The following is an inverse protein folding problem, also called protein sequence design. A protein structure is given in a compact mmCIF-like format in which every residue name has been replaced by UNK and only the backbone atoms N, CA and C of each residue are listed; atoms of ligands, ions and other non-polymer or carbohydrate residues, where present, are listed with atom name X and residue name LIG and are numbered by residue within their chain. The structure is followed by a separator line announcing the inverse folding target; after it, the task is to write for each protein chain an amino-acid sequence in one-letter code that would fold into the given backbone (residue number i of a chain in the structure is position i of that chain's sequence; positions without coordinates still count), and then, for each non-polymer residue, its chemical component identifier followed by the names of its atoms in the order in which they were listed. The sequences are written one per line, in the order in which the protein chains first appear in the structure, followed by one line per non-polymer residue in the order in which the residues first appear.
data_IF_487919369553
#
_entry.id   IF_487919369553
#
_cell.length_a   1.000
_cell.length_b   1.000
_cell.length_c   1.000
_cell.angle_alpha   90.00
_cell.angle_beta   90.00
_cell.angle_gamma   90.00
#
_symmetry.space_group_name_H-M   'P 1'
#
loop_
_entity.id
_entity.type
_entity.pdbx_description
1 polymer ?
#
# COMPACT_ATOMS: atom_id res chain seq x y z
N UNK A 1 -16.70 -36.82 50.94
CA UNK A 1 -17.95 -36.97 50.14
C UNK A 1 -18.31 -35.47 50.43
N UNK A 2 -18.75 -35.02 49.36
CA UNK A 2 -19.43 -35.28 47.97
C UNK A 2 -18.92 -34.29 47.02
N UNK A 3 -18.18 -34.21 45.64
CA UNK A 3 -18.43 -32.75 44.79
C UNK A 3 -19.62 -33.02 43.76
N UNK A 4 -20.11 -31.85 44.13
CA UNK A 4 -21.23 -31.59 43.14
C UNK A 4 -21.79 -30.17 43.16
N UNK A 5 -20.71 -29.38 42.55
CA UNK A 5 -21.81 -28.43 41.48
C UNK A 5 -20.76 -29.00 40.19
N UNK A 6 -21.57 -28.29 39.19
CA UNK A 6 -21.27 -28.17 37.96
C UNK A 6 -21.63 -28.87 36.87
N UNK A 7 -22.74 -29.95 37.45
CA UNK A 7 -23.27 -31.15 35.82
C UNK A 7 -25.21 -30.55 36.31
N UNK A 8 -25.82 -30.19 35.12
CA UNK A 8 -27.20 -30.79 35.03
C UNK A 8 -27.01 -31.40 34.37
N UNK A 9 -28.03 -32.35 34.40
CA UNK A 9 -28.29 -33.46 33.38
C UNK A 9 -29.50 -33.10 32.42
N UNK A 10 -28.46 -33.49 31.00
CA UNK A 10 -29.40 -33.06 30.01
C UNK A 10 -30.15 -35.00 29.74
N UNK A 11 -31.43 -35.35 29.49
CA UNK A 11 -31.87 -36.82 29.44
C UNK A 11 -31.34 -37.62 28.41
N UNK A 12 -30.91 -37.21 27.29
CA UNK A 12 -29.84 -37.58 26.16
C UNK A 12 -28.67 -38.19 26.36
N UNK A 13 -27.78 -38.26 27.72
CA UNK A 13 -26.87 -39.06 28.08
C UNK A 13 -25.35 -38.17 27.00
N UNK A 14 -25.80 -36.98 26.90
CA UNK A 14 -24.24 -36.72 25.93
C UNK A 14 -23.48 -35.17 27.41
N UNK A 15 -22.72 -35.79 27.94
CA UNK A 15 -22.50 -34.77 28.35
C UNK A 15 -21.98 -33.79 27.43
N UNK A 16 -22.22 -32.09 26.87
CA UNK A 16 -21.51 -31.13 26.30
C UNK A 16 -20.67 -30.25 26.82
N UNK A 17 -19.67 -30.28 26.81
CA UNK A 17 -19.25 -29.05 27.25
C UNK A 17 -18.99 -27.79 27.54
N UNK A 18 -20.58 -26.58 28.30
CA UNK A 18 -20.51 -25.60 28.11
C UNK A 18 -19.45 -25.18 28.68
N UNK A 19 -18.45 -23.79 27.60
CA UNK A 19 -17.14 -23.02 28.78
C UNK A 19 -18.32 -21.75 28.87
N UNK A 20 -17.59 -21.87 30.55
CA UNK A 20 -18.40 -20.53 31.75
C UNK A 20 -17.77 -18.97 30.73
N UNK A 21 -19.18 -18.45 29.91
CA UNK A 21 -18.99 -16.98 28.98
C UNK A 21 -18.48 -15.90 30.36
N UNK A 22 -16.86 -15.75 29.93
CA UNK A 22 -16.15 -14.99 30.66
C UNK A 22 -15.18 -14.69 29.68
N UNK A 23 -14.69 -13.09 30.24
CA UNK A 23 -13.63 -12.88 29.38
C UNK A 23 -12.50 -12.82 29.03
N UNK A 24 -12.07 -14.22 29.83
CA UNK A 24 -10.54 -14.58 30.03
C UNK A 24 -10.35 -16.04 29.42
N UNK A 25 -11.53 -17.07 28.53
CA UNK A 25 -11.63 -17.73 28.07
C UNK A 25 -10.23 -18.12 26.66
N UNK A 26 -9.83 -17.37 25.88
CA UNK A 26 -8.71 -17.64 24.62
C UNK A 26 -8.11 -16.64 25.15
N UNK A 27 -6.79 -16.99 26.07
CA UNK A 27 -5.36 -16.59 25.25
C UNK A 27 -4.65 -17.20 24.40
N UNK A 28 -4.96 -18.06 24.40
CA UNK A 28 -4.29 -18.83 23.12
C UNK A 28 -4.60 -18.19 21.92
N UNK A 29 -6.10 -17.79 21.56
CA UNK A 29 -6.32 -17.13 20.52
C UNK A 29 -5.92 -15.91 20.14
N UNK A 30 -5.69 -15.11 21.09
CA UNK A 30 -4.70 -13.93 20.96
C UNK A 30 -3.37 -13.83 21.05
N UNK A 31 -2.85 -14.60 21.35
CA UNK A 31 -1.36 -15.36 21.35
C UNK A 31 -1.41 -15.55 19.67
N UNK A 32 -2.00 -16.57 19.48
CA UNK A 32 -2.36 -17.12 18.14
C UNK A 32 -2.51 -16.12 17.02
N UNK A 33 -3.16 -15.35 17.09
CA UNK A 33 -3.16 -13.41 16.57
C UNK A 33 -1.83 -12.92 16.45
N UNK A 34 -1.68 -12.82 17.83
CA UNK A 34 -0.20 -11.38 17.78
C UNK A 34 0.86 -12.77 16.94
N UNK A 35 1.22 -13.74 17.20
CA UNK A 35 2.10 -14.64 16.52
C UNK A 35 2.23 -14.99 14.81
N UNK A 36 0.72 -14.48 14.16
CA UNK A 36 0.62 -14.46 12.94
C UNK A 36 1.11 -13.33 12.47
N UNK A 37 0.41 -12.23 13.09
CA UNK A 37 0.94 -10.74 12.71
C UNK A 37 1.91 -10.70 12.71
N UNK A 38 3.32 -11.03 13.36
CA UNK A 38 4.05 -11.01 13.88
C UNK A 38 5.24 -11.50 12.58
N UNK A 39 4.72 -12.95 12.13
CA UNK A 39 5.09 -13.64 10.60
C UNK A 39 4.76 -12.84 9.93
N UNK A 40 3.22 -12.25 9.71
CA UNK A 40 3.23 -11.65 8.41
C UNK A 40 4.20 -10.58 8.11
N UNK A 41 4.22 -9.78 9.09
CA UNK A 41 5.34 -8.38 9.52
C UNK A 41 6.83 -8.64 8.77
N UNK A 42 7.19 -9.71 9.17
CA UNK A 42 8.52 -10.40 8.95
C UNK A 42 8.21 -10.85 7.84
N UNK A 43 7.53 -11.29 6.76
CA UNK A 43 7.42 -11.89 5.62
C UNK A 43 7.37 -10.27 4.43
N UNK A 44 6.20 -9.79 4.83
CA UNK A 44 5.86 -8.15 4.60
C UNK A 44 7.51 -7.50 4.47
N UNK A 45 8.33 -7.83 5.31
CA UNK A 45 9.58 -7.08 5.23
C UNK A 45 10.69 -7.53 4.34
N UNK A 46 10.56 -9.18 4.84
CA UNK A 46 12.01 -9.57 3.59
C UNK A 46 11.12 -9.55 2.17
N UNK A 47 9.81 -9.54 1.90
CA UNK A 47 9.38 -9.07 0.44
C UNK A 47 9.87 -7.67 -0.01
N UNK A 48 9.09 -6.56 1.06
CA UNK A 48 9.55 -5.19 0.07
C UNK A 48 11.41 -5.35 0.26
N UNK A 49 12.06 -5.75 0.83
CA UNK A 49 13.72 -5.51 1.19
C UNK A 49 14.13 -6.10 -0.71
N UNK A 50 13.17 -7.25 -0.81
CA UNK A 50 13.59 -8.16 -2.24
C UNK A 50 13.04 -7.11 -3.08
N UNK A 51 12.05 -6.71 -2.87
CA UNK A 51 11.82 -5.90 -4.45
C UNK A 51 12.64 -4.62 -4.30
N UNK A 52 12.82 -3.80 -2.79
CA UNK A 52 13.76 -2.55 -3.13
C UNK A 52 15.04 -3.12 -3.67
N UNK A 53 15.89 -4.10 -3.23
CA UNK A 53 16.80 -4.83 -3.49
C UNK A 53 16.97 -5.10 -5.37
N UNK A 54 15.98 -5.52 -5.65
CA UNK A 54 15.63 -5.60 -7.18
C UNK A 54 15.76 -4.19 -8.27
N UNK A 55 14.50 -3.20 -7.59
CA UNK A 55 14.72 -2.05 -7.85
C UNK A 55 15.81 -1.06 -7.83
N UNK A 56 16.87 -1.39 -6.72
CA UNK A 56 18.14 -0.98 -6.71
C UNK A 56 18.94 -1.37 -7.88
N UNK A 57 18.96 -2.89 -8.28
CA UNK A 57 19.65 -3.62 -9.29
C UNK A 57 19.38 -2.72 -10.61
N UNK A 58 18.03 -2.53 -10.66
CA UNK A 58 17.54 -2.13 -11.95
C UNK A 58 18.43 -0.74 -12.37
N UNK A 59 18.17 0.00 -11.03
CA UNK A 59 18.13 1.89 -11.45
C UNK A 59 20.13 1.65 -11.33
N UNK A 60 21.21 0.78 -11.09
CA UNK A 60 22.67 0.96 -10.92
C UNK A 60 22.65 -0.25 -12.47
N UNK A 61 21.82 -0.57 -13.18
CA UNK A 61 22.92 -1.77 -13.94
C UNK A 61 22.24 -1.72 -15.50
N UNK A 62 20.89 -0.89 -15.33
CA UNK A 62 20.00 -1.24 -16.32
C UNK A 62 20.90 0.03 -17.69
N UNK A 63 21.15 0.10 -18.57
CA UNK A 63 21.60 0.76 -19.17
C UNK A 63 20.18 0.66 -20.79
N UNK A 64 20.29 2.31 -21.32
CA UNK A 64 19.06 2.82 -22.14
C UNK A 64 17.43 2.34 -21.09
N UNK A 65 16.25 1.91 -22.05
CA UNK A 65 15.19 1.67 -21.53
C UNK A 65 14.84 0.67 -21.09
N UNK A 66 15.92 -0.55 -21.09
CA UNK A 66 16.10 -1.78 -20.37
C UNK A 66 15.79 -1.96 -18.89
N UNK A 67 14.27 -2.49 -18.63
CA UNK A 67 13.86 -2.48 -17.46
C UNK A 67 12.95 -1.39 -16.69
N UNK A 68 12.65 -0.16 -18.23
CA UNK A 68 11.70 0.88 -18.02
C UNK A 68 10.81 0.18 -17.25
N UNK A 69 10.07 -0.71 -17.84
CA UNK A 69 8.33 -1.58 -17.80
C UNK A 69 8.69 -2.19 -16.10
N UNK A 70 9.84 -3.14 -16.06
CA UNK A 70 9.55 -3.32 -14.58
C UNK A 70 9.88 -2.71 -13.41
N UNK A 71 10.70 -1.53 -13.42
CA UNK A 71 10.71 -0.64 -12.67
C UNK A 71 9.63 0.13 -12.24
N UNK A 72 8.99 0.52 -13.77
CA UNK A 72 7.50 1.40 -13.43
C UNK A 72 6.71 0.74 -12.62
N UNK A 73 6.05 -0.51 -12.94
CA UNK A 73 5.60 -1.75 -12.35
C UNK A 73 5.73 -1.73 -11.24
N UNK A 74 7.17 -1.92 -10.27
CA UNK A 74 7.64 -2.29 -9.83
C UNK A 74 7.14 -0.77 -8.22
N UNK A 75 7.50 0.56 -9.17
CA UNK A 75 7.21 1.77 -8.15
C UNK A 75 6.14 1.69 -8.46
N UNK A 76 5.02 1.83 -9.16
CA UNK A 76 3.43 1.82 -9.17
C UNK A 76 3.26 0.94 -7.86
N UNK A 77 3.48 -0.79 -7.70
CA UNK A 77 2.75 -1.70 -6.83
C UNK A 77 3.13 -1.19 -5.28
N UNK A 78 4.28 -0.38 -5.07
CA UNK A 78 5.00 -0.22 -3.69
C UNK A 78 4.10 0.74 -3.89
N UNK A 79 3.64 1.79 -4.94
CA UNK A 79 2.51 3.07 -4.37
C UNK A 79 1.44 2.55 -3.60
N UNK A 80 0.77 1.81 -4.50
CA UNK A 80 -0.78 0.81 -4.36
C UNK A 80 -0.73 -0.31 -2.95
N UNK A 81 1.11 -0.39 -2.47
CA UNK A 81 0.72 -1.60 -1.50
C UNK A 81 0.95 -0.36 -0.12
N UNK A 82 1.57 0.99 -0.34
CA UNK A 82 2.02 2.05 1.13
C UNK A 82 0.22 2.41 0.45
N UNK A 83 -0.27 2.54 0.29
CA UNK A 83 -1.48 3.42 0.03
C UNK A 83 -2.59 2.20 1.32
N UNK A 84 -2.41 0.90 0.98
CA UNK A 84 -3.25 0.14 1.91
C UNK A 84 -2.45 -0.12 2.97
N UNK A 85 -1.39 0.39 3.43
CA UNK A 85 -0.78 0.32 4.66
C UNK A 85 -1.00 1.63 5.54
N UNK A 86 -1.23 2.87 5.00
CA UNK A 86 -1.89 4.02 5.09
C UNK A 86 -3.05 4.00 5.63
N UNK A 87 -4.29 3.20 4.84
CA UNK A 87 -5.74 3.57 5.06
C UNK A 87 -5.79 1.92 6.68
N UNK A 88 -4.95 1.16 6.72
CA UNK A 88 -5.23 0.32 7.50
C UNK A 88 -4.63 1.08 9.29
N UNK A 89 -3.43 1.99 8.85
CA UNK A 89 -2.60 2.57 9.83
C UNK A 89 -3.73 3.29 10.62
N UNK A 90 -4.83 4.08 9.51
CA UNK A 90 -5.63 5.32 9.99
C UNK A 90 -6.95 4.55 10.37
N UNK A 91 -7.57 3.20 10.13
CA UNK A 91 -8.73 2.29 10.52
C UNK A 91 -8.55 1.47 11.89
N UNK A 92 -6.80 1.30 11.96
CA UNK A 92 -6.49 1.26 13.72
C UNK A 92 -6.58 2.41 14.67
N UNK A 93 -6.15 3.09 14.16
CA UNK A 93 -6.19 4.75 15.07
C UNK A 93 -8.04 5.15 15.24
N UNK A 94 -8.70 4.97 14.37
CA UNK A 94 -10.15 5.02 14.46
C UNK A 94 -10.74 3.91 15.30
N UNK A 95 -10.06 2.32 15.29
CA UNK A 95 -11.06 1.47 16.38
C UNK A 95 -10.36 2.01 17.74
N UNK A 96 -8.96 2.09 17.94
CA UNK A 96 -8.67 2.75 19.30
C UNK A 96 -9.01 3.58 19.87
N UNK A 97 -9.41 4.66 19.07
CA UNK A 97 -10.11 5.83 19.51
C UNK A 97 -11.39 5.17 20.04
N UNK A 98 -12.20 4.62 19.42
CA UNK A 98 -13.41 4.43 19.86
C UNK A 98 -13.35 3.34 21.11
N UNK A 99 -12.33 2.45 21.01
CA UNK A 99 -12.18 1.29 22.13
C UNK A 99 -11.71 1.61 23.40
N UNK A 100 -10.96 3.28 23.70
CA UNK A 100 -10.04 3.54 24.97
C UNK A 100 -10.60 5.32 25.11
N UNK A 101 -11.30 4.95 26.71
CA UNK A 101 -12.20 6.49 26.86
C UNK A 101 -11.14 7.61 27.42
N UNK A 102 -11.23 8.45 27.15
CA UNK A 102 -10.83 9.75 27.80
C UNK A 102 -9.55 10.18 27.23
N UNK A 103 -8.33 9.67 27.09
CA UNK A 103 -6.82 10.47 27.30
C UNK A 103 -5.86 10.35 26.11
N UNK A 104 -6.54 9.36 25.38
CA UNK A 104 -5.20 8.93 24.43
C UNK A 104 -5.42 9.25 22.51
N UNK A 105 -6.63 9.85 22.59
CA UNK A 105 -6.65 10.31 21.34
C UNK A 105 -6.36 10.94 19.90
N UNK A 106 -5.55 12.12 20.88
CA UNK A 106 -4.49 13.13 20.12
C UNK A 106 -3.41 12.03 20.21
N UNK A 107 -2.86 11.28 20.45
CA UNK A 107 -1.77 10.98 20.87
C UNK A 107 -1.36 9.61 19.57
N UNK A 108 -2.71 8.80 19.10
CA UNK A 108 -2.89 7.70 18.06
C UNK A 108 -2.88 8.27 17.00
N UNK A 109 -3.76 9.83 16.88
CA UNK A 109 -3.91 10.52 15.94
C UNK A 109 -2.89 11.16 15.48
N UNK A 110 -2.02 11.21 15.72
CA UNK A 110 -0.52 12.43 15.95
C UNK A 110 1.03 10.80 15.70
N UNK A 111 0.35 9.81 15.73
CA UNK A 111 1.66 8.85 15.60
C UNK A 111 1.20 8.16 13.66
N UNK A 112 -0.59 7.81 13.75
CA UNK A 112 -0.75 7.87 12.52
C UNK A 112 -0.78 8.72 11.21
N UNK A 113 -0.49 9.57 12.03
CA UNK A 113 -0.61 11.03 10.76
C UNK A 113 1.52 10.92 10.61
N UNK A 114 2.09 10.78 11.66
CA UNK A 114 3.26 10.42 11.44
C UNK A 114 4.09 9.51 10.37
N UNK A 115 3.40 8.22 10.98
CA UNK A 115 3.52 6.97 10.07
C UNK A 115 2.96 7.59 8.37
N UNK A 116 2.10 7.46 8.37
CA UNK A 116 1.59 8.06 7.05
C UNK A 116 2.96 9.08 6.40
N UNK A 117 2.85 10.27 6.69
CA UNK A 117 3.60 11.05 6.11
C UNK A 117 5.79 10.59 6.01
N UNK A 118 5.94 9.80 7.18
CA UNK A 118 7.15 8.87 6.58
C UNK A 118 6.87 7.95 5.71
N UNK A 119 5.73 7.43 5.30
CA UNK A 119 5.76 6.58 3.78
C UNK A 119 5.17 7.58 2.42
N UNK A 120 4.86 8.95 2.95
CA UNK A 120 4.66 9.47 2.11
C UNK A 120 6.47 10.28 1.32
N UNK A 121 7.15 10.36 2.14
CA UNK A 121 8.16 10.80 2.25
C UNK A 121 9.30 9.90 1.68
N UNK A 122 9.13 8.58 2.25
CA UNK A 122 10.01 7.32 1.21
C UNK A 122 9.12 7.43 -0.21
N UNK A 123 8.30 7.21 -0.43
CA UNK A 123 8.19 7.22 -1.92
C UNK A 123 8.20 8.04 -2.85
N UNK A 124 7.85 9.63 -2.41
CA UNK A 124 8.51 10.57 -2.92
C UNK A 124 9.87 10.46 -3.43
N UNK A 125 10.77 9.81 -2.68
CA UNK A 125 12.30 9.75 -2.53
C UNK A 125 12.34 8.38 -3.47
N UNK A 126 11.39 7.35 -3.78
CA UNK A 126 11.47 6.50 -4.82
C UNK A 126 11.01 7.16 -6.48
N UNK A 127 10.19 7.95 -6.08
CA UNK A 127 9.66 8.36 -7.11
C UNK A 127 10.94 9.21 -7.74
N UNK A 128 11.26 10.38 -7.40
CA UNK A 128 12.75 10.81 -7.80
C UNK A 128 13.35 10.25 -8.43
N UNK A 129 14.18 8.93 -7.62
CA UNK A 129 14.94 8.20 -8.57
C UNK A 129 14.54 7.87 -10.20
N UNK A 130 13.37 7.10 -10.17
CA UNK A 130 12.67 6.74 -10.91
C UNK A 130 13.15 7.81 -12.58
N UNK A 131 11.91 9.02 -11.53
CA UNK A 131 12.18 10.14 -12.50
C UNK A 131 13.37 10.66 -12.89
N UNK A 132 14.44 10.74 -12.01
CA UNK A 132 15.70 11.28 -12.50
C UNK A 132 16.86 10.19 -13.59
N UNK A 133 15.95 9.04 -12.97
CA UNK A 133 16.57 7.79 -14.62
C UNK A 133 16.18 7.81 -15.48
N UNK A 134 14.92 7.89 -15.42
CA UNK A 134 13.98 8.12 -16.64
C UNK A 134 13.57 8.77 -17.62
N UNK A 135 12.95 10.29 -16.94
CA UNK A 135 12.70 11.50 -16.94
C UNK A 135 13.21 11.88 -18.61
N UNK A 136 14.52 11.97 -18.62
CA UNK A 136 15.28 13.00 -19.11
C UNK A 136 15.53 12.25 -20.78
N UNK A 137 15.30 10.82 -20.92
CA UNK A 137 15.91 10.55 -22.28
C UNK A 137 14.74 9.67 -22.92
N UNK A 138 13.96 8.68 -21.38
CA UNK A 138 13.42 7.72 -21.70
C UNK A 138 11.92 7.77 -21.16
N UNK A 139 10.69 8.76 -21.52
CA UNK A 139 9.46 8.46 -20.86
C UNK A 139 8.56 8.44 -22.17
N UNK A 140 8.21 7.16 -21.85
CA UNK A 140 6.87 6.84 -23.19
C UNK A 140 5.57 7.18 -22.79
N UNK A 141 4.97 7.79 -21.19
CA UNK A 141 4.14 8.58 -21.17
C UNK A 141 4.08 10.04 -21.81
N UNK A 142 5.21 10.18 -21.64
CA UNK A 142 5.32 11.59 -22.70
C UNK A 142 5.33 11.64 -24.29
N UNK A 143 6.04 10.65 -24.52
CA UNK A 143 6.55 11.02 -25.96
C UNK A 143 5.70 9.78 -26.74
N UNK A 144 4.35 9.97 -26.54
CA UNK A 144 3.56 8.75 -27.35
C UNK A 144 3.76 8.69 -28.83
N UNK A 145 4.20 9.74 -29.37
CA UNK A 145 4.39 9.62 -31.13
C UNK A 145 5.83 9.11 -31.35
N UNK A 146 6.79 8.64 -30.27
CA UNK A 146 7.84 7.87 -30.91
C UNK A 146 7.53 6.62 -30.85
N UNK A 147 8.37 6.18 -31.96
CA UNK A 147 8.40 4.64 -31.94
C UNK A 147 9.29 4.04 -30.47
N UNK A 148 8.73 3.79 -29.74
CA UNK A 148 9.18 2.87 -28.83
C UNK A 148 9.15 1.19 -29.52
N UNK A 149 8.85 0.52 -30.06
CA UNK A 149 8.82 -0.31 -30.51
C UNK A 149 10.20 -1.09 -31.06
N UNK A 150 10.88 -0.18 -31.61
CA UNK A 150 12.00 -0.55 -32.31
C UNK A 150 13.08 -0.21 -31.19
N UNK A 151 13.03 0.47 -29.78
CA UNK A 151 13.81 0.18 -28.41
C UNK A 151 13.90 -1.01 -27.91
N UNK A 152 15.27 -0.66 -27.69
CA UNK A 152 15.85 -1.81 -26.80
C UNK A 152 15.43 -2.44 -25.01
N UNK A 153 14.07 -3.05 -25.02
CA UNK A 153 13.97 -3.36 -23.64
C UNK A 153 11.90 -2.50 -23.46
N UNK A 154 11.78 -2.16 -24.77
CA UNK A 154 10.36 -2.24 -25.24
C UNK A 154 10.21 -3.11 -26.07
N UNK A 155 10.05 -3.71 -27.05
CA UNK A 155 9.16 -4.25 -27.82
C UNK A 155 8.18 -4.33 -28.02
N UNK A 156 7.35 -4.79 -29.09
CA UNK A 156 5.45 -4.04 -29.46
C UNK A 156 4.48 -4.32 -28.08
N UNK A 157 4.89 -5.38 -27.34
CA UNK A 157 3.92 -5.79 -26.45
C UNK A 157 3.85 -4.78 -25.11
N UNK A 158 4.79 -4.56 -24.64
CA UNK A 158 5.58 -3.44 -23.91
C UNK A 158 5.17 -2.36 -23.88
N UNK A 159 5.25 -1.87 -25.60
CA UNK A 159 4.84 -0.63 -25.67
C UNK A 159 3.36 0.01 -25.98
N UNK A 160 3.04 -1.08 -26.42
CA UNK A 160 1.36 -1.40 -26.14
C UNK A 160 0.52 -0.68 -25.08
N UNK A 161 1.19 -1.48 -23.75
CA UNK A 161 0.74 -1.54 -22.44
C UNK A 161 1.32 -0.41 -22.15
N UNK A 162 2.00 0.33 -22.34
CA UNK A 162 2.29 1.83 -22.19
C UNK A 162 1.54 2.78 -22.75
N UNK A 163 1.16 2.72 -24.27
CA UNK A 163 0.14 3.35 -24.43
C UNK A 163 -1.19 3.23 -23.98
N UNK A 164 -1.53 2.13 -23.55
CA UNK A 164 -2.68 1.73 -22.67
C UNK A 164 -2.79 2.79 -21.67
N UNK A 165 -1.83 2.54 -20.69
CA UNK A 165 -1.77 2.93 -19.35
C UNK A 165 -1.42 4.87 -19.65
N UNK A 166 -1.04 5.04 -20.98
CA UNK A 166 -0.81 6.95 -20.84
C UNK A 166 -2.35 7.21 -20.94
N UNK A 167 -3.04 6.45 -22.08
CA UNK A 167 -4.48 6.85 -22.60
C UNK A 167 -5.04 6.81 -21.45
N UNK A 168 -5.51 5.89 -20.25
CA UNK A 168 -5.81 6.07 -18.91
C UNK A 168 -5.49 7.46 -17.85
N UNK A 169 -3.90 7.56 -18.45
CA UNK A 169 -3.33 8.16 -17.28
C UNK A 169 -4.22 9.75 -17.49
N UNK A 170 -4.63 10.09 -18.97
CA UNK A 170 -4.94 11.28 -19.35
C UNK A 170 -6.67 11.38 -19.58
N UNK A 171 -7.08 10.17 -19.92
CA UNK A 171 -8.87 10.04 -19.96
C UNK A 171 -8.92 10.78 -18.05
N UNK A 172 -8.12 10.07 -17.32
CA UNK A 172 -8.44 10.24 -15.88
C UNK A 172 -8.04 11.39 -15.46
N UNK A 173 -6.94 11.99 -15.75
CA UNK A 173 -6.04 12.90 -15.25
C UNK A 173 -6.68 14.18 -14.48
N UNK A 174 -7.75 14.43 -14.58
CA UNK A 174 -8.68 15.48 -13.41
C UNK A 174 -9.03 14.59 -11.70
N UNK A 175 -9.48 13.41 -11.94
CA UNK A 175 -9.15 12.55 -11.26
C UNK A 175 -8.01 12.47 -10.26
N UNK A 176 -7.04 12.07 -10.83
CA UNK A 176 -5.81 12.10 -10.68
C UNK A 176 -5.18 13.38 -9.67
N UNK A 177 -5.45 14.48 -10.29
CA UNK A 177 -5.04 15.90 -9.76
C UNK A 177 -5.97 15.96 -8.81
N UNK A 178 -6.98 15.87 -8.93
CA UNK A 178 -7.57 16.16 -7.26
C UNK A 178 -7.28 14.96 -6.30
N UNK A 179 -7.16 13.78 -6.64
CA UNK A 179 -6.45 12.92 -5.88
C UNK A 179 -5.23 13.34 -5.21
N UNK A 180 -4.31 13.92 -6.09
CA UNK A 180 -2.60 14.12 -5.58
C UNK A 180 -2.61 15.08 -4.47
N UNK A 181 -3.90 15.97 -4.42
CA UNK A 181 -3.57 17.06 -3.38
C UNK A 181 -4.28 16.53 -2.03
N UNK A 182 -4.83 15.02 -1.87
CA UNK A 182 -4.70 14.82 -0.64
C UNK A 182 -3.93 15.03 0.54
N UNK A 183 -3.89 15.98 1.30
CA UNK A 183 -2.51 15.73 2.64
C UNK A 183 -3.23 14.96 3.63
N UNK A 184 -2.29 14.18 3.75
CA UNK A 184 -2.85 12.89 4.87
C UNK A 184 -3.66 13.89 6.46
N UNK A 185 -3.19 15.21 6.54
CA UNK A 185 -3.92 15.49 7.96
C UNK A 185 -5.52 16.25 7.82
N UNK A 186 -6.05 15.97 6.69
CA UNK A 186 -7.43 16.48 6.53
C UNK A 186 -8.09 15.17 5.46
N UNK A 187 -7.51 13.96 5.50
CA UNK A 187 -7.97 13.03 4.07
C UNK A 187 -8.91 11.93 5.06
N UNK A 188 -10.27 12.02 4.66
CA UNK A 188 -11.07 10.71 4.76
C UNK A 188 -10.55 9.23 4.71
N UNK A 189 -10.61 8.34 4.87
CA UNK A 189 -10.28 6.97 4.01
C UNK A 189 -9.84 6.75 2.58
N UNK A 190 -10.77 7.21 2.18
CA UNK A 190 -11.49 7.90 1.07
C UNK A 190 -10.50 8.43 -0.40
N UNK A 191 -9.84 9.51 0.58
CA UNK A 191 -8.91 10.67 -0.36
C UNK A 191 -7.70 9.44 0.02
N UNK A 192 -7.03 8.75 0.87
CA UNK A 192 -5.51 7.70 0.77
C UNK A 192 -6.22 6.68 -0.66
N UNK A 193 -7.04 6.70 -0.80
CA UNK A 193 -6.87 5.60 -2.35
C UNK A 193 -6.61 6.71 -3.49
N UNK A 194 -5.89 5.82 -3.96
CA UNK A 194 -5.15 6.18 -5.35
C UNK A 194 -4.08 7.77 -5.17
N UNK A 195 -4.45 8.61 -4.11
CA UNK A 195 -3.12 9.47 -3.73
C UNK A 195 -1.44 9.33 -4.31
N UNK A 196 -1.21 8.27 -3.51
CA UNK A 196 0.54 8.20 -4.19
C UNK A 196 0.54 7.32 -5.52
N UNK A 197 -0.06 6.93 -6.07
CA UNK A 197 -0.49 6.59 -7.71
C UNK A 197 -0.48 7.77 -8.27
N UNK A 198 -1.51 8.63 -7.80
CA UNK A 198 -2.02 9.53 -8.73
C UNK A 198 -0.83 10.89 -8.47
N UNK A 199 0.01 10.63 -7.34
CA UNK A 199 1.80 11.64 -7.69
C UNK A 199 2.60 11.40 -8.53
N UNK A 200 2.68 9.68 -8.78
CA UNK A 200 3.42 8.98 -9.23
C UNK A 200 3.15 8.90 -10.53
N UNK A 201 2.05 9.40 -10.85
CA UNK A 201 1.75 8.79 -12.60
C UNK A 201 1.90 10.26 -12.96
N UNK A 202 1.18 10.99 -12.43
CA UNK A 202 1.31 12.90 -13.09
C UNK A 202 2.81 13.56 -12.83
N UNK A 203 3.70 13.33 -11.70
CA UNK A 203 4.94 13.15 -11.77
C UNK A 203 5.83 12.22 -13.25
N UNK A 204 4.88 11.96 -14.06
CA UNK A 204 5.48 11.19 -15.59
C UNK A 204 4.71 11.80 -16.40
N UNK A 205 3.23 11.81 -16.40
CA UNK A 205 2.69 12.27 -16.80
C UNK A 205 2.09 13.73 -17.60
N UNK A 206 2.30 13.86 -18.82
CA UNK A 206 2.28 15.59 -19.58
C UNK A 206 1.65 16.52 -18.77
N UNK A 207 2.59 17.76 -18.21
CA UNK A 207 2.44 18.57 -17.41
C UNK A 207 2.55 19.32 -18.79
N UNK A 208 1.48 19.74 -19.43
CA UNK A 208 0.81 20.53 -20.50
C UNK A 208 0.56 20.36 -21.69
N UNK A 209 -0.81 20.56 -21.92
CA UNK A 209 -1.09 21.24 -23.37
C UNK A 209 -2.58 22.10 -22.64
N UNK A 210 -1.66 23.43 -22.13
CA UNK A 210 -2.96 24.63 -21.51
C UNK A 210 -2.27 25.36 -23.04
N UNK A 211 -3.32 24.92 -23.81
CA UNK A 211 -3.71 25.93 -25.08
C UNK A 211 -5.17 25.49 -25.04
#
# INVERSE_FOLDING_TARGET
MSNSLFWVEDPSGVRSFTPPITPFEFPHAHFATRQVKYFFARLQRHILVAVLDKLQRIFKSSKGCSGWLAAFVAVLGLAMANEEEQKATRLIQTIEVHTETFSSSKDYARAANVACQDIDARMEFIFQIFHWKYNRRWNPLKDLDRDWAGEFGFGDENSQIIREVSQLVNENVAFLQMKQQGTVEQANMTHLTSHLVARFLLSFGCHNKST
#
